data_IF_870122879998
#
_entry.id   IF_870122879998
#
_cell.length_a   1.000
_cell.length_b   1.000
_cell.length_c   1.000
_cell.angle_alpha   90.00
_cell.angle_beta   90.00
_cell.angle_gamma   90.00
#
_symmetry.space_group_name_H-M   'P 1'
#
loop_
_entity.id
_entity.type
_entity.pdbx_description
1 polymer ?
#
# COMPACT_ATOMS: atom_id res chain seq x y z
N UNK A 1 8.63 15.21 6.31
CA UNK A 1 7.67 15.41 5.25
C UNK A 1 5.96 14.80 6.50
N UNK A 2 4.65 15.44 6.45
CA UNK A 2 3.54 15.20 7.38
C UNK A 2 3.53 13.60 7.37
N UNK A 3 3.00 13.22 8.85
CA UNK A 3 2.64 11.61 9.34
C UNK A 3 1.81 11.47 8.74
N UNK A 4 2.10 10.03 7.56
CA UNK A 4 0.95 9.27 6.33
C UNK A 4 1.25 10.22 5.06
N UNK A 5 2.04 10.51 4.47
CA UNK A 5 2.28 11.19 3.62
C UNK A 5 3.27 11.06 2.83
N UNK A 6 3.76 10.28 1.72
CA UNK A 6 5.35 9.57 1.57
C UNK A 6 6.50 9.05 2.74
N UNK A 7 6.29 9.13 3.41
CA UNK A 7 6.90 8.84 4.43
C UNK A 7 8.17 7.95 4.07
N UNK A 8 8.83 7.63 4.19
CA UNK A 8 10.32 6.70 4.29
C UNK A 8 10.59 5.84 5.33
N UNK A 9 9.73 4.53 5.51
CA UNK A 9 10.58 3.96 6.57
C UNK A 9 11.51 2.53 6.26
N UNK A 10 11.84 1.85 6.95
CA UNK A 10 12.15 0.56 6.77
C UNK A 10 12.02 -0.55 7.79
N UNK A 11 11.92 -1.60 7.42
CA UNK A 11 11.62 -2.81 7.99
C UNK A 11 12.89 -3.54 8.68
N UNK A 12 13.12 -4.33 9.47
CA UNK A 12 13.86 -4.56 10.73
C UNK A 12 14.85 -5.72 9.26
N UNK A 13 13.84 -6.01 8.44
CA UNK A 13 14.50 -6.75 7.10
C UNK A 13 15.25 -6.21 6.12
N UNK A 14 15.15 -4.60 6.42
CA UNK A 14 15.45 -4.08 5.07
C UNK A 14 14.77 -3.37 3.85
N UNK A 15 13.55 -3.46 3.80
CA UNK A 15 12.17 -3.33 3.16
C UNK A 15 12.44 -2.28 3.27
N UNK A 16 11.86 -1.13 2.39
CA UNK A 16 11.35 0.08 2.23
C UNK A 16 10.34 0.47 2.39
N UNK A 17 9.52 1.19 3.39
CA UNK A 17 7.94 1.36 3.60
C UNK A 17 7.59 2.42 3.87
N UNK A 18 6.70 2.55 2.09
CA UNK A 18 6.51 3.80 1.86
C UNK A 18 4.87 4.49 2.96
N UNK A 19 4.76 5.28 3.78
CA UNK A 19 3.40 5.44 4.23
C UNK A 19 3.09 6.75 3.51
N UNK A 20 2.07 6.28 2.75
CA UNK A 20 1.12 7.43 2.43
C UNK A 20 -0.32 7.31 2.75
N UNK A 21 -0.52 7.14 3.94
CA UNK A 21 -1.57 6.34 4.00
C UNK A 21 -2.49 7.50 5.13
N UNK A 22 -2.33 8.62 4.78
CA UNK A 22 -3.01 10.24 5.49
C UNK A 22 -4.61 10.02 4.64
N UNK A 23 -4.52 9.70 3.22
CA UNK A 23 -5.83 10.11 2.37
C UNK A 23 -5.80 9.55 1.37
N UNK A 24 -6.59 9.37 0.29
CA UNK A 24 -6.23 9.20 -1.14
C UNK A 24 -7.76 9.48 -1.72
N UNK A 25 -7.43 9.91 -3.06
CA UNK A 25 -8.03 10.35 -4.39
C UNK A 25 -7.46 10.02 -5.32
N UNK A 26 -8.48 10.01 -6.40
CA UNK A 26 -7.43 10.12 -7.81
C UNK A 26 -6.09 10.00 -7.83
N UNK A 27 -6.26 11.42 -8.23
CA UNK A 27 -4.77 11.93 -8.25
C UNK A 27 -3.90 11.90 -7.58
N UNK A 28 -4.22 11.56 -5.70
CA UNK A 28 -2.67 11.22 -4.96
C UNK A 28 -2.92 9.91 -5.52
N UNK A 29 -3.55 9.16 -5.76
CA UNK A 29 -3.21 7.65 -5.65
C UNK A 29 -2.48 7.48 -6.62
N UNK A 30 -2.61 8.29 -8.50
CA UNK A 30 -1.63 8.18 -9.72
C UNK A 30 -0.36 9.16 -9.07
N UNK A 31 -0.15 10.12 -8.60
CA UNK A 31 0.88 10.45 -8.04
C UNK A 31 1.81 9.57 -7.31
N UNK A 32 1.10 9.04 -6.62
CA UNK A 32 2.15 7.62 -5.59
C UNK A 32 2.40 7.25 -6.46
N UNK A 33 1.81 6.21 -7.41
CA UNK A 33 2.29 5.03 -8.20
C UNK A 33 2.93 5.90 -9.18
N UNK A 34 2.82 6.69 -9.72
CA UNK A 34 3.91 7.49 -10.32
C UNK A 34 5.46 7.66 -9.71
N UNK A 35 5.43 8.13 -8.39
CA UNK A 35 6.35 7.91 -7.50
C UNK A 35 7.23 6.94 -7.64
N UNK A 36 6.16 5.68 -7.01
CA UNK A 36 6.54 4.18 -6.90
C UNK A 36 7.57 3.87 -8.06
N UNK A 37 6.99 3.92 -9.21
CA UNK A 37 7.13 3.92 -10.59
C UNK A 37 8.64 4.02 -10.83
N UNK A 38 9.21 5.61 -10.05
CA UNK A 38 10.79 5.65 -9.89
C UNK A 38 12.14 5.19 -9.34
N UNK A 39 11.25 4.29 -8.79
CA UNK A 39 12.01 3.45 -7.34
C UNK A 39 12.40 2.39 -7.84
N UNK A 40 13.80 1.64 -7.51
CA UNK A 40 14.16 1.03 -7.56
C UNK A 40 13.51 -0.53 -6.74
N UNK A 41 14.20 -2.02 -7.35
CA UNK A 41 13.21 -3.14 -6.25
C UNK A 41 12.12 -3.43 -6.77
N UNK A 42 11.95 -4.48 -6.24
CA UNK A 42 10.37 -5.32 -6.32
C UNK A 42 9.20 -4.24 -5.60
N UNK A 43 8.63 -3.36 -6.55
CA UNK A 43 7.42 -2.56 -5.88
C UNK A 43 6.43 -3.21 -5.44
N UNK A 44 6.06 -3.08 -4.96
CA UNK A 44 4.36 -3.48 -3.94
C UNK A 44 3.93 -1.84 -3.96
N UNK A 45 2.52 -1.88 -4.47
CA UNK A 45 1.71 -1.06 -3.76
C UNK A 45 -0.13 -1.75 -3.02
N UNK A 46 0.15 -1.15 -2.00
CA UNK A 46 -0.96 -1.59 -1.21
C UNK A 46 -2.30 -0.39 -1.37
N UNK A 47 -2.92 -0.55 -1.62
CA UNK A 47 -4.63 0.11 -1.86
C UNK A 47 -5.64 -0.26 -0.99
N UNK A 48 -6.00 0.99 -0.15
CA UNK A 48 -6.99 0.74 0.47
C UNK A 48 -8.81 1.77 -0.25
N UNK A 49 -9.49 1.50 -0.33
CA UNK A 49 -10.22 2.41 -0.83
C UNK A 49 -10.25 3.74 -0.89
N UNK A 50 -11.07 4.39 -1.57
CA UNK A 50 -10.56 6.10 -1.88
C UNK A 50 -11.72 6.25 -1.78
N UNK A 51 -12.16 7.30 -0.92
CA UNK A 51 -13.68 7.74 -0.53
C UNK A 51 -14.02 8.64 -0.89
N UNK A 52 -15.81 8.89 -1.00
CA UNK A 52 -16.40 9.93 -1.18
C UNK A 52 -16.39 9.95 -2.69
N UNK A 53 -16.37 9.00 -3.32
CA UNK A 53 -16.66 9.22 -5.22
C UNK A 53 -17.66 9.06 -5.97
N UNK A 54 -18.47 8.90 -4.82
CA UNK A 54 -20.32 8.47 -5.48
C UNK A 54 -20.10 7.04 -6.26
N UNK A 55 -21.19 7.63 -6.99
CA UNK A 55 -21.42 6.31 -8.55
C UNK A 55 -20.10 6.11 -8.77
N UNK A 56 -19.16 7.19 -9.33
CA UNK A 56 -17.89 6.66 -10.11
C UNK A 56 -16.87 5.80 -9.47
N UNK A 57 -17.07 5.39 -8.23
CA UNK A 57 -16.13 4.37 -7.09
C UNK A 57 -15.76 3.68 -8.03
N UNK A 58 -16.54 2.70 -8.16
CA UNK A 58 -16.23 1.95 -9.47
C UNK A 58 -14.81 1.86 -10.31
N UNK A 59 -15.41 2.82 -10.79
CA UNK A 59 -15.01 2.72 -12.08
C UNK A 59 -13.25 3.50 -11.89
N UNK A 60 -13.68 4.53 -10.93
CA UNK A 60 -11.92 5.31 -10.43
C UNK A 60 -11.30 4.10 -10.25
N UNK A 61 -11.89 3.10 -9.54
CA UNK A 61 -10.39 2.18 -8.78
C UNK A 61 -10.18 1.51 -9.97
N UNK A 62 -11.16 1.07 -10.55
CA UNK A 62 -10.41 0.37 -11.98
C UNK A 62 -9.67 0.87 -13.01
N UNK A 63 -9.78 2.15 -12.71
CA UNK A 63 -8.85 3.19 -13.62
C UNK A 63 -7.35 3.07 -12.71
N UNK A 64 -7.67 2.93 -11.45
CA UNK A 64 -6.07 2.96 -11.12
C UNK A 64 -5.15 2.03 -11.22
N UNK A 65 -6.02 0.35 -11.33
CA UNK A 65 -6.07 -0.84 -11.78
C UNK A 65 -5.00 -1.01 -13.05
N UNK A 66 -5.57 -0.24 -13.79
CA UNK A 66 -5.53 -0.32 -15.48
C UNK A 66 -3.97 0.80 -15.55
N UNK A 67 -3.52 1.38 -14.94
CA UNK A 67 -2.53 2.41 -14.25
C UNK A 67 -1.73 2.53 -13.82
N UNK A 68 -1.78 1.43 -12.76
CA UNK A 68 -0.99 0.66 -12.02
C UNK A 68 -0.06 -0.45 -12.29
N UNK A 69 -0.48 -1.01 -13.73
CA UNK A 69 0.03 -1.94 -14.18
C UNK A 69 1.88 -1.63 -14.82
N UNK A 70 2.06 -0.29 -15.53
CA UNK A 70 2.99 0.32 -15.25
C UNK A 70 3.91 0.56 -14.34
N UNK A 71 3.25 0.58 -13.22
CA UNK A 71 3.73 1.37 -12.31
C UNK A 71 4.49 0.54 -11.17
N UNK A 72 4.05 -0.61 -10.91
CA UNK A 72 4.68 -1.60 -10.12
C UNK A 72 4.27 -2.93 -10.35
N UNK A 73 5.22 -3.91 -9.74
CA UNK A 73 5.33 -5.40 -9.88
C UNK A 73 4.14 -5.91 -9.45
N UNK A 74 3.16 -5.36 -8.26
CA UNK A 74 1.84 -5.98 -7.45
C UNK A 74 0.89 -5.19 -7.15
N UNK A 75 0.24 -5.29 -6.96
CA UNK A 75 -0.69 -4.52 -6.41
C UNK A 75 -1.94 -5.59 -5.42
N UNK A 76 -1.32 -4.63 -3.88
CA UNK A 76 -2.46 -5.85 -3.47
C UNK A 76 -3.95 -4.86 -2.86
N UNK A 77 -4.56 -5.00 -2.40
CA UNK A 77 -5.80 -4.20 -2.07
C UNK A 77 -6.65 -4.93 -1.54
N UNK A 78 -7.52 -3.74 -0.22
CA UNK A 78 -8.47 -3.79 0.80
C UNK A 78 -9.47 -3.54 0.41
N UNK A 79 -10.61 -3.13 0.98
CA UNK A 79 -11.63 -2.51 0.54
C UNK A 79 -12.97 -2.91 -0.56
N UNK A 80 -13.99 -3.36 -0.27
CA UNK A 80 -14.94 -3.34 -1.98
C UNK A 80 -14.67 -2.77 -3.26
N UNK A 81 -14.37 -1.61 -2.55
CA UNK A 81 -14.12 -0.63 -4.34
C UNK A 81 -12.94 -0.98 -4.97
N UNK A 82 -11.78 -1.54 -3.80
CA UNK A 82 -10.61 -1.36 -4.37
C UNK A 82 -10.14 -2.64 -5.04
N UNK A 83 -11.25 -4.05 -5.02
CA UNK A 83 -11.16 -5.01 -5.52
C UNK A 83 -11.50 -4.78 -7.28
N UNK A 84 -11.88 -3.67 -7.75
CA UNK A 84 -12.31 -3.45 -9.24
C UNK A 84 -10.85 -2.66 -9.48
N UNK A 85 -9.75 -2.76 -8.56
CA UNK A 85 -8.60 -1.82 -8.85
C UNK A 85 -7.89 -3.51 -9.05
N UNK A 86 -7.82 -4.34 -8.02
CA UNK A 86 -6.76 -5.44 -8.76
C UNK A 86 -7.59 -6.31 -9.48
N UNK A 87 -8.99 -6.39 -10.03
CA UNK A 87 -8.87 -7.07 -11.05
C UNK A 87 -8.86 -6.55 -12.26
N UNK A 88 -8.99 -5.44 -12.93
CA UNK A 88 -7.97 -4.70 -13.52
C UNK A 88 -6.63 -4.61 -13.96
N UNK A 89 -6.12 -4.75 -12.77
CA UNK A 89 -4.58 -5.13 -12.90
C UNK A 89 -3.87 -6.43 -13.33
N UNK A 90 -4.82 -7.36 -12.56
CA UNK A 90 -4.57 -8.91 -13.42
C UNK A 90 -3.30 -9.18 -12.74
N UNK A 91 -2.52 -10.21 -13.75
CA UNK A 91 -1.55 -11.10 -12.78
C UNK A 91 -0.72 -9.98 -11.90
N UNK A 92 -0.53 -10.69 -10.81
CA UNK A 92 -0.30 -9.95 -9.57
C UNK A 92 -0.93 -9.42 -8.69
N UNK A 93 -2.05 -8.93 -8.85
CA UNK A 93 -3.07 -8.24 -8.36
C UNK A 93 -3.52 -9.37 -7.35
N UNK A 94 -4.03 -8.88 -5.82
CA UNK A 94 -4.45 -9.61 -4.64
C UNK A 94 -5.38 -8.93 -4.06
N UNK A 95 -6.21 -9.79 -3.76
CA UNK A 95 -7.54 -8.75 -3.01
C UNK A 95 -7.47 -9.71 -1.73
N UNK A 96 -7.44 -8.57 -0.31
CA UNK A 96 -7.46 -9.06 0.74
C UNK A 96 -8.82 -8.45 1.45
N UNK A 97 -9.43 -9.41 1.93
CA UNK A 97 -10.88 -9.22 2.79
C UNK A 97 -10.56 -8.49 4.14
N UNK A 98 -9.47 -9.35 4.40
CA UNK A 98 -8.70 -8.89 6.11
C UNK A 98 -7.62 -8.38 6.12
N UNK A 99 -7.74 -7.27 6.78
CA UNK A 99 -6.38 -6.62 7.25
C UNK A 99 -5.66 -7.52 7.87
N UNK A 100 -5.85 -8.54 8.82
CA UNK A 100 -4.83 -9.44 9.23
C UNK A 100 -4.23 -10.39 7.82
N UNK A 101 -4.66 -10.79 7.01
CA UNK A 101 -4.27 -12.01 5.86
C UNK A 101 -3.29 -10.85 5.20
N UNK A 102 -3.75 -9.36 5.26
CA UNK A 102 -2.83 -8.40 4.07
C UNK A 102 -1.41 -8.48 5.08
N UNK A 103 -1.49 -7.97 6.42
CA UNK A 103 -0.59 -8.06 7.07
C UNK A 103 0.41 -9.10 7.24
N UNK A 104 -0.16 -10.30 6.89
CA UNK A 104 0.53 -11.85 7.70
C UNK A 104 1.78 -12.14 5.72
N UNK A 105 0.74 -11.57 4.84
CA UNK A 105 1.20 -11.73 3.47
C UNK A 105 2.23 -10.89 3.17
N UNK A 106 2.21 -9.31 3.76
CA UNK A 106 3.13 -8.39 3.52
C UNK A 106 4.44 -8.91 4.62
N UNK A 107 4.36 -9.69 5.53
CA UNK A 107 5.64 -9.74 6.49
C UNK A 107 6.17 -11.05 5.69
N UNK A 108 5.67 -12.12 4.74
CA UNK A 108 6.80 -12.90 4.27
C UNK A 108 7.37 -11.81 2.85
N UNK A 109 7.13 -11.17 2.56
CA UNK A 109 7.72 -10.44 1.30
C UNK A 109 9.01 -9.78 2.23
N UNK A 110 8.86 -9.10 2.85
CA UNK A 110 9.75 -8.27 3.77
C UNK A 110 11.34 -8.31 3.27
N UNK A 111 11.62 -7.78 2.27
CA UNK A 111 13.37 -8.24 1.93
C UNK A 111 14.02 -6.96 1.74
N UNK A 112 15.21 -7.06 1.39
CA UNK A 112 16.06 -5.87 1.19
C UNK A 112 15.65 -5.18 -0.27
N UNK A 113 15.45 -5.79 -1.19
CA UNK A 113 15.12 -5.63 -2.48
C UNK A 113 13.43 -5.12 -2.56
N UNK A 114 12.70 -5.25 -1.50
CA UNK A 114 11.43 -4.66 -1.80
C UNK A 114 11.02 -3.55 -1.62
N UNK A 115 10.48 -3.15 -2.04
CA UNK A 115 9.73 -2.26 -1.69
C UNK A 115 8.31 -1.57 -1.35
N UNK A 116 7.38 -1.14 -0.54
CA UNK A 116 5.96 -1.26 -0.09
C UNK A 116 6.05 0.24 -0.14
N UNK A 117 4.41 0.45 -0.77
CA UNK A 117 3.90 1.84 -0.82
C UNK A 117 2.38 1.67 -0.03
N UNK A 118 2.21 2.21 0.65
CA UNK A 118 0.89 1.86 1.32
C UNK A 118 -0.15 3.34 1.31
N UNK A 119 -1.32 3.13 0.21
CA UNK A 119 -2.68 4.32 0.61
C UNK A 119 -3.56 4.33 0.30
N UNK A 120 -4.38 4.67 1.36
CA UNK A 120 -6.20 4.55 1.18
C UNK A 120 -6.46 5.88 2.09
N UNK A 121 -7.76 5.92 2.00
CA UNK A 121 -8.73 6.97 2.51
C UNK A 121 -8.59 6.83 4.20
N UNK A 122 -8.70 7.71 4.56
CA UNK A 122 -8.38 7.61 6.69
C UNK A 122 -9.17 6.49 6.91
N UNK A 123 -10.26 6.15 6.67
CA UNK A 123 -11.08 5.33 7.17
C UNK A 123 -10.45 3.99 7.15
N UNK A 124 -9.67 3.39 6.57
CA UNK A 124 -9.03 2.25 5.99
C UNK A 124 -8.05 2.03 7.12
N UNK A 125 -7.32 2.56 8.08
CA UNK A 125 -6.42 2.90 8.74
C UNK A 125 -4.90 1.95 8.33
N UNK A 126 -5.17 2.15 7.24
CA UNK A 126 -3.81 1.35 6.79
C UNK A 126 -2.78 1.69 7.36
N UNK A 127 -2.29 3.35 8.45
CA UNK A 127 -1.42 4.05 9.13
C UNK A 127 -1.45 2.43 10.01
N UNK A 128 -1.89 1.90 10.86
CA UNK A 128 -1.68 1.01 11.50
C UNK A 128 -0.76 -0.11 11.17
N UNK A 129 -0.95 -0.39 10.23
CA UNK A 129 -0.38 -1.46 8.91
C UNK A 129 1.27 -1.25 8.75
N UNK A 130 0.93 0.24 8.60
CA UNK A 130 2.33 0.34 8.33
C UNK A 130 3.15 0.31 9.54
N UNK A 131 2.99 0.63 10.98
CA UNK A 131 3.40 0.56 12.23
C UNK A 131 3.68 -1.15 12.34
N UNK A 132 2.80 -2.00 12.42
CA UNK A 132 3.18 -3.10 12.38
C UNK A 132 4.61 -3.73 11.48
N UNK A 133 4.44 -3.68 9.91
CA UNK A 133 5.29 -4.10 9.21
C UNK A 133 6.76 -2.78 9.23
N UNK A 134 6.62 -2.18 9.99
CA UNK A 134 7.76 -1.40 9.72
C UNK A 134 8.79 -1.32 11.18
N UNK A 135 7.74 -0.89 12.38
CA UNK A 135 8.17 -1.26 13.63
C UNK A 135 7.90 -2.67 14.76
N UNK A 136 6.97 -3.17 14.23
CA UNK A 136 6.26 -4.42 15.03
C UNK A 136 7.74 -4.97 15.33
N UNK A 137 8.65 -5.65 14.31
CA UNK A 137 10.03 -5.79 14.81
C UNK A 137 10.89 -5.37 15.77
N UNK A 138 10.82 -3.67 15.01
CA UNK A 138 12.11 -2.99 15.98
C UNK A 138 12.07 -2.69 17.78
N UNK A 139 10.44 -2.74 17.95
CA UNK A 139 10.35 -2.89 19.30
C UNK A 139 10.73 -3.79 20.17
N UNK A 140 10.57 -4.61 19.61
CA UNK A 140 11.30 -5.73 20.12
C UNK A 140 12.24 -5.24 21.05
N UNK A 141 13.01 -4.78 20.51
CA UNK A 141 14.25 -4.09 21.25
C UNK A 141 14.40 -3.64 22.41
N UNK A 142 14.24 -4.14 22.91
CA UNK A 142 14.16 -4.38 24.61
C UNK A 142 14.94 -3.20 25.41
N UNK A 143 15.10 -3.20 25.64
CA UNK A 143 14.92 -2.06 26.27
C UNK A 143 15.22 -2.64 26.99
N UNK A 144 15.65 -2.96 27.29
CA UNK A 144 16.09 -2.93 27.84
C UNK A 144 16.67 -2.65 28.86
N UNK A 145 16.68 -2.69 28.76
CA UNK A 145 17.02 -2.52 28.99
C UNK A 145 17.30 -2.43 29.39
#
# INVERSE_FOLDING_TARGET
>A
AAKGRLNVLSSPSGARIIDDTYNANPDSVRAALTYLKGLGGKRIFVLGDMAELGEAGENLHREIGIYARDCCDALFAIGDLSWHAVSAFGDHGEFFAEIDTLQQTLETLLAEDIVILLKGSRVMGLDRLVGLISKGQAQEKPQSC
#
